data_IF_501742814911
#
_entry.id   IF_501742814911
#
_cell.length_a   1.000
_cell.length_b   1.000
_cell.length_c   1.000
_cell.angle_alpha   90.00
_cell.angle_beta   90.00
_cell.angle_gamma   90.00
#
_symmetry.space_group_name_H-M   'P 1'
#
loop_
_entity.id
_entity.type
_entity.pdbx_description
1 polymer ?
#
# COMPACT_ATOMS: atom_id res chain seq x y z
N UNK A 1 -7.44 -15.46 -6.67
CA UNK A 1 -7.21 -14.77 -5.35
C UNK A 1 -7.75 -13.67 -5.01
N UNK A 2 -8.68 -13.95 -4.48
CA UNK A 2 -9.66 -12.43 -3.53
C UNK A 2 -8.55 -11.40 -2.90
N UNK A 3 -9.12 -10.23 -2.87
CA UNK A 3 -8.42 -8.64 -1.93
C UNK A 3 -8.15 -9.06 -1.09
N UNK A 4 -8.59 -9.71 -0.15
CA UNK A 4 -8.62 -10.18 1.29
C UNK A 4 -6.91 -11.04 1.50
N UNK A 5 -7.44 -12.51 0.64
CA UNK A 5 -5.85 -12.57 0.31
C UNK A 5 -4.81 -12.20 0.31
N UNK A 6 -4.65 -10.99 -1.04
CA UNK A 6 -3.64 -9.94 -1.25
C UNK A 6 -3.48 -9.31 -0.47
N UNK A 7 -4.03 -8.84 0.57
CA UNK A 7 -3.64 -8.15 1.87
C UNK A 7 -3.11 -8.45 2.67
N UNK A 8 -3.40 -10.33 3.15
CA UNK A 8 -2.83 -11.14 3.77
C UNK A 8 -1.50 -10.80 3.42
N UNK A 9 -0.95 -11.38 1.76
CA UNK A 9 0.73 -11.69 1.23
C UNK A 9 0.91 -9.91 1.96
N UNK A 10 0.41 -8.85 0.94
CA UNK A 10 1.22 -7.57 1.48
C UNK A 10 1.95 -7.43 2.88
N UNK A 11 0.51 -7.98 3.79
CA UNK A 11 1.37 -7.95 5.11
C UNK A 11 2.38 -8.48 5.67
N UNK A 12 2.16 -9.91 4.66
CA UNK A 12 3.41 -10.78 5.37
C UNK A 12 4.61 -9.98 4.70
N UNK A 13 4.94 -9.27 3.66
CA UNK A 13 6.24 -9.14 3.04
C UNK A 13 5.57 -7.35 2.82
N UNK A 14 5.59 -6.45 3.46
CA UNK A 14 5.66 -4.85 3.58
C UNK A 14 6.96 -4.63 2.59
N UNK A 15 6.47 -3.26 2.17
CA UNK A 15 7.69 -2.67 1.34
C UNK A 15 8.53 -2.49 2.40
N UNK A 16 9.53 -2.19 1.93
CA UNK A 16 11.03 -2.22 2.59
C UNK A 16 11.61 -0.64 1.76
N UNK A 17 12.26 0.28 2.52
CA UNK A 17 13.17 0.91 2.33
C UNK A 17 14.03 0.61 1.81
N UNK A 18 14.35 1.49 0.19
CA UNK A 18 15.30 0.91 -0.91
C UNK A 18 14.17 -0.17 -2.03
N UNK A 19 12.94 0.43 -1.97
CA UNK A 19 11.99 -0.62 -2.86
C UNK A 19 12.46 0.30 -4.07
N UNK A 20 12.81 0.20 -5.19
CA UNK A 20 12.88 1.20 -6.62
C UNK A 20 11.23 0.93 -6.89
N UNK A 21 11.19 1.93 -7.61
CA UNK A 21 9.94 1.82 -8.25
C UNK A 21 9.76 2.19 -9.74
N UNK A 22 8.87 2.30 -10.65
CA UNK A 22 8.80 1.76 -11.88
C UNK A 22 9.45 3.23 -12.91
N UNK A 23 9.60 3.97 -11.90
CA UNK A 23 10.46 5.46 -12.39
C UNK A 23 11.72 5.98 -12.45
N UNK A 24 12.14 4.57 -11.09
CA UNK A 24 13.61 4.88 -10.62
C UNK A 24 13.38 5.83 -9.59
N UNK A 25 12.66 5.94 -8.87
CA UNK A 25 12.01 6.44 -7.51
C UNK A 25 13.11 5.56 -6.61
N UNK A 26 13.37 5.99 -5.01
CA UNK A 26 13.96 4.65 -4.34
C UNK A 26 12.73 4.94 -2.92
N UNK A 27 12.02 4.18 -2.44
CA UNK A 27 11.14 4.93 -1.40
C UNK A 27 12.11 4.79 -0.45
N UNK A 28 11.99 6.32 0.51
CA UNK A 28 12.85 6.07 1.64
C UNK A 28 11.60 5.33 2.88
N UNK A 29 12.17 5.33 4.34
CA UNK A 29 11.50 4.50 5.00
C UNK A 29 10.35 4.70 5.02
N UNK A 30 9.74 6.49 5.63
CA UNK A 30 8.64 6.78 6.07
C UNK A 30 7.22 6.58 4.15
N UNK A 31 7.90 6.64 3.20
CA UNK A 31 7.25 6.20 2.02
C UNK A 31 6.68 4.80 2.35
N UNK A 32 7.51 4.18 2.36
CA UNK A 32 7.30 2.53 2.45
C UNK A 32 6.26 2.47 3.71
N UNK A 33 6.64 3.35 4.87
CA UNK A 33 5.56 2.51 6.19
C UNK A 33 4.17 3.28 5.74
N UNK A 34 4.08 4.61 5.15
CA UNK A 34 2.62 5.45 4.67
C UNK A 34 1.75 4.38 3.61
N UNK A 35 2.59 3.95 2.56
CA UNK A 35 2.32 3.05 2.12
C UNK A 35 1.42 1.67 2.90
N UNK A 36 2.59 0.97 3.68
CA UNK A 36 2.11 -0.23 4.25
C UNK A 36 0.70 0.00 5.63
N UNK A 37 0.76 1.77 5.86
CA UNK A 37 -0.29 1.76 6.69
C UNK A 37 -1.62 1.62 5.88
N UNK A 38 -1.66 2.50 4.84
CA UNK A 38 -3.03 2.37 3.54
C UNK A 38 -3.36 0.64 3.57
N UNK A 39 -2.38 0.01 3.47
CA UNK A 39 -2.58 -1.56 3.08
C UNK A 39 -2.99 -2.41 4.86
N UNK A 40 -2.49 -1.90 6.02
CA UNK A 40 -2.97 -2.52 7.01
C UNK A 40 -4.29 -1.95 7.22
N UNK A 41 -5.15 -0.89 7.31
CA UNK A 41 -6.32 -0.40 6.89
C UNK A 41 -7.00 -0.76 6.64
N UNK A 42 -6.61 -1.40 5.29
CA UNK A 42 -7.28 -1.89 4.28
C UNK A 42 -8.13 -3.81 4.81
N UNK A 43 -6.94 -4.07 5.18
CA UNK A 43 -7.11 -4.85 5.87
C UNK A 43 -7.53 -5.97 6.89
N UNK A 44 -8.37 -4.77 7.54
CA UNK A 44 -8.97 -4.68 9.26
C UNK A 44 -10.05 -5.68 8.93
N UNK A 45 -10.51 -6.34 9.84
CA UNK A 45 -11.00 -7.09 9.67
C UNK A 45 -13.37 -6.49 9.77
N UNK A 46 -13.01 -5.30 10.58
CA UNK A 46 -14.34 -4.90 10.34
C UNK A 46 -14.35 -3.34 9.89
N UNK A 47 -13.91 -3.56 9.01
CA UNK A 47 -14.02 -2.16 7.89
C UNK A 47 -14.74 -2.83 6.46
N UNK A 48 -15.56 -1.45 6.01
CA UNK A 48 -16.42 -1.95 4.85
C UNK A 48 -15.85 -1.96 3.88
N UNK A 49 -16.50 -2.79 2.96
CA UNK A 49 -16.23 -3.24 1.74
C UNK A 49 -15.84 -1.43 1.21
N UNK A 50 -16.96 -0.70 1.04
CA UNK A 50 -16.14 0.95 0.39
C UNK A 50 -15.26 1.41 0.96
N UNK A 51 -15.45 1.62 2.51
CA UNK A 51 -14.09 1.74 3.09
C UNK A 51 -12.68 1.23 2.45
N UNK A 52 -12.68 0.11 2.48
CA UNK A 52 -11.86 -0.80 1.86
C UNK A 52 -11.15 -0.49 0.46
N UNK A 53 -12.15 -0.30 -0.83
CA UNK A 53 -11.75 0.91 -1.51
C UNK A 53 -11.90 1.60 -1.92
N UNK A 54 -11.84 2.41 -0.64
CA UNK A 54 -11.28 3.59 -1.05
C UNK A 54 -10.14 3.76 -0.52
N UNK A 55 -9.67 3.32 0.69
CA UNK A 55 -8.21 3.16 0.91
C UNK A 55 -7.55 2.32 -0.07
N UNK A 56 -7.73 1.19 -0.51
CA UNK A 56 -6.66 0.50 -1.84
C UNK A 56 -6.28 1.80 -2.80
N UNK A 57 -7.35 2.72 -3.20
CA UNK A 57 -7.88 3.71 -4.11
C UNK A 57 -6.63 4.84 -3.43
N UNK A 58 -6.61 5.63 -2.20
CA UNK A 58 -5.55 6.24 -1.44
C UNK A 58 -4.42 5.75 -1.52
N UNK A 59 -3.85 4.52 -1.52
CA UNK A 59 -2.68 3.60 -1.38
C UNK A 59 -2.00 3.92 -2.67
N UNK A 60 -3.25 3.52 -4.18
CA UNK A 60 -2.76 4.06 -5.28
C UNK A 60 -2.07 5.05 -5.54
N UNK A 61 -2.84 5.66 -5.38
CA UNK A 61 -2.84 7.38 -5.70
C UNK A 61 -1.24 7.79 -4.63
N UNK A 62 -1.18 7.78 -3.57
CA UNK A 62 -0.02 7.60 -2.79
C UNK A 62 1.13 7.57 -3.64
N UNK A 63 1.32 5.62 -4.27
CA UNK A 63 2.04 5.14 -4.84
C UNK A 63 2.62 5.86 -5.92
N UNK A 64 1.74 6.39 -6.97
CA UNK A 64 2.22 6.86 -8.26
C UNK A 64 2.40 8.20 -7.80
N UNK A 65 1.96 8.95 -7.17
CA UNK A 65 2.97 10.68 -6.12
C UNK A 65 4.06 10.56 -6.18
N UNK A 66 4.71 9.33 -5.53
CA UNK A 66 5.50 9.14 -5.25
C UNK A 66 6.87 8.75 -5.92
N UNK A 67 6.30 8.24 -7.21
CA UNK A 67 7.14 7.19 -8.03
C UNK A 67 7.49 8.60 -9.24
N UNK A 68 6.15 9.44 -9.73
CA UNK A 68 6.43 10.80 -10.40
C UNK A 68 7.05 11.48 -9.87
N UNK A 69 7.56 11.83 -8.96
CA UNK A 69 7.84 13.15 -8.27
C UNK A 69 9.41 12.75 -8.07
#
# INVERSE_FOLDING_TARGET
MNTLERLAIALKNPLRAGYVTYTGHVMTEAECASYNLYTAEAARPWISAQAREFLLDQRHRYFVLISEG
#
